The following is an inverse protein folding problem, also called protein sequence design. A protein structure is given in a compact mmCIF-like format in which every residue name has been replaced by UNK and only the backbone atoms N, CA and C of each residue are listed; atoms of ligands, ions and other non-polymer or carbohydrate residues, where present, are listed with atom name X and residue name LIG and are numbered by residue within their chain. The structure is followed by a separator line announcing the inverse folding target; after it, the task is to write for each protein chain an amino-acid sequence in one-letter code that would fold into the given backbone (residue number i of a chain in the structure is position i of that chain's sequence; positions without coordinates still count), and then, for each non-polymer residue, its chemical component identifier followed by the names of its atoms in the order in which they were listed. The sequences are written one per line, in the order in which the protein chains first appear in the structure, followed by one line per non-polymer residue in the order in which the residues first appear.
data_IF_251267623360
#
_entry.id   IF_251267623360
#
_cell.length_a   1.000
_cell.length_b   1.000
_cell.length_c   1.000
_cell.angle_alpha   90.00
_cell.angle_beta   90.00
_cell.angle_gamma   90.00
#
_symmetry.space_group_name_H-M   'P 1'
#
loop_
_entity.id
_entity.type
_entity.pdbx_description
1 polymer ?
#
# COMPACT_ATOMS: atom_id res chain seq x y z
N UNK A 1 10.81 8.94 24.26
CA UNK A 1 10.09 9.68 23.33
C UNK A 1 8.98 8.83 22.11
N UNK A 2 8.10 7.70 22.42
CA UNK A 2 8.11 7.17 21.19
C UNK A 2 6.93 7.94 20.14
N UNK A 3 7.64 7.84 18.89
CA UNK A 3 6.78 8.97 18.22
C UNK A 3 6.06 7.77 17.25
N UNK A 4 4.57 7.19 17.33
CA UNK A 4 3.95 6.59 17.17
C UNK A 4 2.89 7.76 15.72
N UNK A 5 3.54 6.59 14.29
CA UNK A 5 2.67 7.18 13.13
C UNK A 5 1.68 6.76 12.46
N UNK A 6 0.70 7.02 12.47
CA UNK A 6 -1.02 6.31 12.03
C UNK A 6 -0.55 6.69 11.10
N UNK A 7 -0.93 5.93 9.50
CA UNK A 7 -0.75 5.47 8.30
C UNK A 7 -2.10 5.16 7.85
N UNK A 8 -2.55 5.83 6.93
CA UNK A 8 -4.28 5.18 6.60
C UNK A 8 -4.05 4.40 5.59
N UNK A 9 -4.50 2.83 5.29
CA UNK A 9 -4.06 2.17 4.26
C UNK A 9 -5.36 1.15 3.36
N UNK A 10 -5.87 1.12 2.44
CA UNK A 10 -6.49 0.90 1.70
C UNK A 10 -6.17 -0.41 1.22
N UNK A 11 -7.02 -1.97 1.25
CA UNK A 11 -6.30 -2.68 0.15
C UNK A 11 -6.71 -2.39 -0.85
N UNK A 12 -5.66 -2.81 -2.00
CA UNK A 12 -5.51 -2.82 -3.56
C UNK A 12 -6.27 -4.31 -3.91
N UNK A 13 -7.34 -4.25 -4.64
CA UNK A 13 -6.86 -6.02 -5.45
C UNK A 13 -6.41 -5.95 -6.98
N UNK A 14 -6.41 -4.40 -7.54
CA UNK A 14 -5.58 -4.57 -9.21
C UNK A 14 -3.94 -4.84 -8.52
N UNK A 15 -3.40 -5.10 -9.59
CA UNK A 15 -2.05 -5.25 -9.81
C UNK A 15 -1.49 -5.00 -11.00
N UNK A 16 -0.17 -4.73 -11.30
CA UNK A 16 0.10 -4.04 -12.50
C UNK A 16 0.79 -2.96 -12.76
N UNK A 17 1.42 -2.99 -13.94
CA UNK A 17 2.29 -1.54 -13.96
C UNK A 17 1.40 -0.31 -14.28
N UNK A 18 0.37 -0.63 -14.55
CA UNK A 18 -0.83 0.47 -15.44
C UNK A 18 -1.69 0.64 -14.31
N UNK A 19 -1.73 0.00 -13.49
CA UNK A 19 -2.28 0.35 -11.87
C UNK A 19 -1.72 1.32 -11.40
N UNK A 20 -0.70 0.68 -10.96
CA UNK A 20 0.48 1.43 -9.97
C UNK A 20 0.33 2.81 -10.86
N UNK A 21 0.73 2.94 -12.23
CA UNK A 21 1.30 4.62 -12.75
C UNK A 21 -0.14 5.18 -12.16
N UNK A 22 -1.31 4.91 -12.74
CA UNK A 22 -2.52 5.35 -12.18
C UNK A 22 -2.79 6.18 -10.85
N UNK A 23 -2.29 5.22 -10.08
CA UNK A 23 -2.83 5.76 -8.20
C UNK A 23 -1.68 6.55 -8.03
N UNK A 24 0.13 6.45 -8.48
CA UNK A 24 0.84 7.68 -8.57
C UNK A 24 0.45 8.89 -9.01
N UNK A 25 -0.45 8.91 -10.52
CA UNK A 25 -0.99 10.23 -10.89
C UNK A 25 -1.79 10.86 -9.93
N UNK A 26 -2.99 9.36 -9.27
CA UNK A 26 -3.93 10.35 -8.10
C UNK A 26 -3.43 10.58 -7.03
N UNK A 27 -2.17 10.88 -6.84
CA UNK A 27 -1.30 11.17 -5.65
C UNK A 27 -1.32 9.82 -4.63
N UNK A 28 -1.72 9.04 -4.60
CA UNK A 28 -1.91 7.27 -4.16
C UNK A 28 -0.34 6.87 -4.25
N UNK A 29 0.15 6.14 -2.94
CA UNK A 29 1.28 5.21 -3.10
C UNK A 29 0.65 4.05 -2.71
N UNK A 30 1.10 3.44 -4.04
CA UNK A 30 1.30 1.60 -4.11
C UNK A 30 2.63 1.21 -3.28
N UNK A 31 1.59 0.19 -1.76
CA UNK A 31 2.76 -0.46 -1.20
C UNK A 31 2.40 -1.88 -1.01
N UNK A 32 3.38 -2.60 -0.51
CA UNK A 32 2.84 -3.89 0.31
C UNK A 32 3.43 -4.27 1.53
N UNK A 33 2.15 -4.78 2.36
CA UNK A 33 2.69 -5.19 3.45
C UNK A 33 2.73 -6.76 3.32
N UNK A 34 3.80 -6.65 4.15
CA UNK A 34 4.25 -8.21 4.29
C UNK A 34 4.59 -8.73 5.97
N UNK A 35 5.01 -10.33 6.38
CA UNK A 35 5.58 -10.15 7.70
C UNK A 35 5.12 -11.20 8.42
N UNK A 36 5.42 -12.08 9.89
CA UNK A 36 4.96 -12.74 10.51
C UNK A 36 4.18 -14.39 9.52
N UNK A 37 5.21 -14.86 8.67
CA UNK A 37 4.62 -15.54 7.93
C UNK A 37 2.92 -15.74 7.34
N UNK A 38 2.02 -14.51 7.03
CA UNK A 38 0.95 -14.16 6.57
C UNK A 38 1.57 -13.81 4.75
N UNK A 39 0.45 -14.17 4.51
CA UNK A 39 0.40 -13.90 2.92
C UNK A 39 0.49 -12.15 2.54
N UNK A 40 1.57 -11.97 1.99
CA UNK A 40 1.64 -10.46 1.08
C UNK A 40 0.45 -9.49 0.91
N UNK A 41 0.03 -8.28 1.81
CA UNK A 41 -1.13 -7.94 1.36
C UNK A 41 -0.55 -6.63 0.42
N UNK A 42 -1.31 -6.58 -0.84
CA UNK A 42 -1.33 -5.70 -1.55
C UNK A 42 -2.03 -4.18 -0.95
N UNK A 43 -1.68 -2.98 -0.52
CA UNK A 43 -2.69 -1.62 -0.22
C UNK A 43 -1.87 -0.61 -1.04
N UNK A 44 -2.98 0.45 -0.98
CA UNK A 44 -2.39 1.95 -1.32
C UNK A 44 -2.59 2.60 -0.04
N UNK A 45 -1.40 3.71 0.39
CA UNK A 45 -1.63 5.03 1.05
C UNK A 45 -2.46 6.15 -0.06
#
# INVERSE_FOLDING_TARGET
MSTDFQIDAEIRNNSGKGDARRLRHQDKIPAIIYGADKTPQPIVL
#
